data_IF_367227371338
#
_entry.id   IF_367227371338
#
_cell.length_a   1.000
_cell.length_b   1.000
_cell.length_c   1.000
_cell.angle_alpha   90.00
_cell.angle_beta   90.00
_cell.angle_gamma   90.00
#
_symmetry.space_group_name_H-M   'P 1'
#
loop_
_entity.id
_entity.type
_entity.pdbx_description
1 polymer ?
#
# COMPACT_ATOMS: atom_id res chain seq x y z
N UNK A 1 16.89 31.09 -7.93
CA UNK A 1 17.92 30.32 -7.37
C UNK A 1 17.08 28.94 -6.65
N UNK A 2 17.28 27.82 -6.95
CA UNK A 2 17.23 27.01 -6.16
C UNK A 2 16.85 25.54 -6.97
N UNK A 3 17.56 25.33 -8.16
CA UNK A 3 17.91 23.95 -8.54
C UNK A 3 17.77 22.64 -7.90
N UNK A 4 18.07 22.89 -6.83
CA UNK A 4 18.69 21.93 -5.92
C UNK A 4 17.13 20.97 -5.35
N UNK A 5 16.13 21.62 -5.07
CA UNK A 5 14.99 21.32 -4.41
C UNK A 5 14.39 20.33 -6.05
N UNK A 6 14.02 20.55 -6.69
CA UNK A 6 13.68 19.43 -7.81
C UNK A 6 13.83 18.45 -8.11
N UNK A 7 15.23 17.62 -7.40
CA UNK A 7 16.16 16.76 -7.34
C UNK A 7 15.78 15.90 -6.12
N UNK A 8 15.22 16.37 -5.01
CA UNK A 8 14.87 16.10 -4.05
C UNK A 8 13.94 15.51 -3.43
N UNK A 9 12.53 16.21 -4.39
CA UNK A 9 10.81 15.71 -4.21
C UNK A 9 10.65 15.54 -5.88
N UNK A 10 10.71 14.22 -5.83
CA UNK A 10 9.94 12.99 -6.68
C UNK A 10 8.97 14.22 -7.22
N UNK A 11 8.67 14.21 -8.44
CA UNK A 11 7.65 14.54 -9.16
C UNK A 11 6.22 14.02 -8.84
N UNK A 12 5.95 13.11 -8.08
CA UNK A 12 5.21 12.40 -7.44
C UNK A 12 4.72 11.99 -6.42
N UNK A 13 5.30 12.90 -5.50
CA UNK A 13 5.26 13.58 -3.89
C UNK A 13 3.87 14.25 -4.08
N UNK A 14 2.83 13.94 -3.70
CA UNK A 14 1.54 14.48 -3.21
C UNK A 14 1.59 15.11 -2.36
N UNK A 15 2.18 15.85 -1.75
CA UNK A 15 2.73 15.66 -0.20
C UNK A 15 1.42 16.68 0.73
N UNK A 16 0.79 17.36 -0.30
CA UNK A 16 -0.50 18.07 0.20
C UNK A 16 -1.64 17.02 0.43
N UNK A 17 -1.78 15.96 -0.30
CA UNK A 17 -2.78 14.87 -0.35
C UNK A 17 -2.18 14.18 0.55
N UNK A 18 -1.17 13.30 0.65
CA UNK A 18 -0.38 12.50 1.62
C UNK A 18 -1.32 13.37 2.88
N UNK A 19 -0.51 14.83 3.63
CA UNK A 19 -1.32 15.42 4.60
C UNK A 19 -3.01 15.53 4.90
N UNK A 20 -3.73 15.79 3.82
CA UNK A 20 -4.96 15.60 4.06
C UNK A 20 -5.38 14.44 4.14
N UNK A 21 -4.95 13.58 4.07
CA UNK A 21 -5.05 11.92 4.02
C UNK A 21 -4.70 11.32 5.19
N UNK A 22 -3.87 12.00 5.75
CA UNK A 22 -3.57 11.54 7.22
C UNK A 22 -4.26 12.28 8.16
N UNK A 23 -4.73 13.25 8.16
CA UNK A 23 -5.48 14.09 8.55
C UNK A 23 -6.93 13.91 8.90
N UNK A 24 -7.50 12.67 7.70
CA UNK A 24 -8.49 12.55 7.89
C UNK A 24 -8.57 10.95 8.39
N UNK A 25 -7.21 9.99 8.25
CA UNK A 25 -6.91 9.31 9.26
C UNK A 25 -7.39 9.86 10.19
N UNK A 26 -6.85 10.09 10.47
CA UNK A 26 -6.40 10.78 12.36
C UNK A 26 -8.06 11.33 12.62
N UNK A 27 -8.76 11.81 12.31
CA UNK A 27 -10.11 12.27 12.46
C UNK A 27 -11.10 10.98 12.39
N UNK A 28 -10.93 10.21 12.15
CA UNK A 28 -11.12 9.06 12.05
C UNK A 28 -10.96 7.98 13.29
N UNK A 29 -9.87 8.34 13.71
CA UNK A 29 -9.24 7.50 14.43
C UNK A 29 -9.83 8.41 15.85
N UNK A 30 -9.64 10.10 15.99
CA UNK A 30 -10.87 10.19 17.01
C UNK A 30 -11.98 10.09 17.07
N UNK A 31 -12.93 10.17 15.94
CA UNK A 31 -14.47 9.54 16.43
C UNK A 31 -14.51 8.48 16.74
N UNK A 32 -13.67 7.05 16.69
CA UNK A 32 -13.71 5.83 16.91
C UNK A 32 -13.13 5.87 18.63
N UNK A 33 -11.84 6.19 18.74
CA UNK A 33 -11.52 6.10 20.44
C UNK A 33 -11.86 7.30 20.99
N UNK A 34 -12.02 8.29 20.74
CA UNK A 34 -12.34 9.93 21.33
C UNK A 34 -10.79 10.31 21.80
N UNK A 35 -9.60 9.80 21.29
CA UNK A 35 -8.70 10.08 22.04
C UNK A 35 -8.32 11.40 21.11
N UNK A 36 -7.42 12.73 21.40
CA UNK A 36 -6.60 13.52 20.38
C UNK A 36 -5.37 12.87 20.62
N UNK A 37 -4.73 12.16 21.43
CA UNK A 37 -3.36 11.53 21.58
C UNK A 37 -2.92 10.41 20.12
N UNK A 38 -3.93 9.85 20.06
CA UNK A 38 -4.20 8.73 19.29
C UNK A 38 -4.44 8.79 18.05
N UNK A 39 -5.39 9.82 17.73
CA UNK A 39 -5.85 10.27 16.89
C UNK A 39 -4.48 11.21 16.15
N UNK A 40 -3.65 11.85 16.66
CA UNK A 40 -2.63 12.38 16.24
C UNK A 40 -1.78 11.67 16.03
N UNK A 41 -1.05 10.80 17.00
CA UNK A 41 -0.19 9.46 16.85
C UNK A 41 -0.23 8.98 15.44
N UNK A 42 -1.87 8.14 15.28
CA UNK A 42 -2.10 7.73 14.43
C UNK A 42 -1.77 8.47 12.70
N UNK A 43 -2.17 9.72 12.39
CA UNK A 43 -2.03 10.73 11.49
C UNK A 43 -0.60 10.73 11.57
N UNK A 44 0.25 11.01 12.23
CA UNK A 44 1.88 11.56 12.02
C UNK A 44 2.44 9.76 11.28
N UNK A 45 1.66 8.76 12.19
CA UNK A 45 2.29 7.44 11.68
C UNK A 45 2.28 6.93 10.19
N UNK A 46 0.67 7.70 9.99
CA UNK A 46 0.01 7.74 8.95
C UNK A 46 1.03 8.17 7.32
N UNK A 47 1.14 9.00 7.86
CA UNK A 47 2.26 9.98 6.94
C UNK A 47 3.39 10.09 6.50
N UNK A 48 4.34 9.59 7.72
CA UNK A 48 5.17 8.86 8.04
C UNK A 48 5.56 7.73 6.88
N UNK A 49 4.52 7.00 6.84
CA UNK A 49 4.28 5.71 6.01
C UNK A 49 4.12 5.95 4.85
N UNK A 50 3.03 6.87 4.59
CA UNK A 50 3.17 7.05 3.05
C UNK A 50 4.27 8.33 2.20
N UNK A 51 5.05 8.59 2.84
CA UNK A 51 5.89 9.70 2.30
C UNK A 51 7.17 8.47 2.07
N UNK A 52 7.18 7.16 3.34
CA UNK A 52 7.99 6.77 3.16
C UNK A 52 7.60 5.77 1.39
N UNK A 53 6.87 5.25 1.42
CA UNK A 53 6.15 4.31 0.25
C UNK A 53 6.48 5.06 -0.59
N UNK A 54 6.02 6.49 -0.76
CA UNK A 54 6.95 7.49 -2.13
C UNK A 54 8.07 7.41 -2.48
N UNK A 55 8.54 8.04 -1.51
CA UNK A 55 10.59 7.60 -1.98
C UNK A 55 10.93 6.49 -2.48
N UNK A 56 10.19 4.91 -1.55
CA UNK A 56 10.75 3.97 -2.26
C UNK A 56 10.17 3.63 -3.64
N UNK A 57 8.82 4.02 -4.03
CA UNK A 57 8.53 3.67 -5.33
C UNK A 57 9.02 4.82 -6.37
N UNK A 58 9.39 6.01 -5.78
CA UNK A 58 10.20 7.01 -6.42
C UNK A 58 11.93 6.14 -6.82
N UNK A 59 12.44 5.66 -5.70
CA UNK A 59 13.70 5.33 -5.74
C UNK A 59 14.31 4.00 -6.35
N UNK A 60 13.15 3.37 -5.88
CA UNK A 60 13.60 1.71 -6.36
C UNK A 60 12.64 1.25 -7.31
N UNK A 61 11.88 1.87 -7.59
CA UNK A 61 10.74 1.25 -8.52
C UNK A 61 9.82 1.20 -8.26
N UNK A 62 8.45 1.46 -8.92
CA UNK A 62 7.20 1.51 -9.00
C UNK A 62 6.70 -0.41 -7.85
N UNK A 63 5.50 -0.05 -7.50
CA UNK A 63 5.86 -0.96 -6.73
C UNK A 63 6.38 -1.77 -4.89
N UNK A 64 7.92 -0.53 -4.94
CA UNK A 64 8.85 -0.58 -3.66
C UNK A 64 8.09 -0.46 -2.66
N UNK A 65 6.69 0.18 -2.56
CA UNK A 65 6.18 0.98 -1.74
C UNK A 65 5.37 -0.52 -0.97
N UNK A 66 4.37 -1.35 -2.06
CA UNK A 66 3.74 -2.23 -1.54
C UNK A 66 4.93 -3.49 -0.78
N UNK A 67 6.53 -3.83 -1.43
CA UNK A 67 7.11 -4.67 -0.77
C UNK A 67 7.55 -3.81 0.85
N UNK A 68 7.69 -2.59 0.87
CA UNK A 68 8.12 -2.36 2.19
C UNK A 68 6.61 -2.02 3.37
N UNK A 69 5.25 -1.87 2.76
CA UNK A 69 4.14 -2.42 3.71
C UNK A 69 4.20 -3.63 3.87
N UNK A 70 4.35 -4.32 3.05
CA UNK A 70 4.47 -6.28 3.26
C UNK A 70 4.54 -6.71 4.34
N UNK A 71 6.11 -5.64 4.46
CA UNK A 71 7.06 -6.33 5.65
C UNK A 71 6.66 -5.57 6.66
N UNK A 72 6.13 -4.32 6.98
CA UNK A 72 5.91 -3.78 7.95
C UNK A 72 4.14 -4.35 8.40
N UNK A 73 3.42 -5.25 7.54
CA UNK A 73 2.16 -5.51 8.26
C UNK A 73 2.43 -6.87 8.66
N UNK A 74 3.25 -7.65 8.13
CA UNK A 74 4.52 -8.67 8.67
C UNK A 74 4.86 -8.79 9.88
N UNK A 75 5.65 -7.73 10.23
CA UNK A 75 6.12 -7.19 11.34
C UNK A 75 5.01 -6.78 12.71
N UNK A 76 3.78 -6.27 12.20
CA UNK A 76 2.91 -5.53 12.93
C UNK A 76 1.62 -6.79 13.11
N UNK A 77 1.75 -7.99 12.36
CA UNK A 77 1.04 -9.21 13.19
C UNK A 77 1.69 -10.16 13.88
N UNK A 78 3.28 -10.14 13.46
CA UNK A 78 4.10 -10.84 14.31
C UNK A 78 3.73 -9.97 16.02
N UNK A 79 3.75 -8.60 15.83
CA UNK A 79 3.80 -8.01 17.10
C UNK A 79 2.22 -8.14 17.74
N UNK A 80 1.06 -8.46 17.18
CA UNK A 80 -0.01 -8.65 17.82
C UNK A 80 -0.53 -9.89 18.10
N UNK A 81 0.21 -10.80 17.28
CA UNK A 81 -0.01 -12.39 18.04
C UNK A 81 0.29 -12.40 19.20
N UNK A 82 1.85 -11.64 19.11
CA UNK A 82 2.34 -11.68 20.78
C UNK A 82 2.44 -10.95 21.65
N UNK A 83 1.31 -9.89 21.43
CA UNK A 83 0.63 -9.28 22.62
C UNK A 83 -0.45 -9.16 23.19
N UNK A 84 -1.39 -10.04 22.28
CA UNK A 84 -2.90 -10.12 22.40
C UNK A 84 -3.30 -11.77 22.71
N UNK A 85 -2.59 -12.55 21.49
CA UNK A 85 -2.72 -14.36 21.36
C UNK A 85 -3.72 -14.42 21.05
N UNK A 86 -4.17 -14.17 19.64
CA UNK A 86 -5.33 -13.73 18.69
C UNK A 86 -4.91 -14.03 17.64
N UNK A 87 -3.64 -15.67 17.38
CA UNK A 87 -3.69 -15.47 16.41
C UNK A 87 -4.47 -16.20 14.81
N UNK A 88 -5.36 -16.14 14.83
CA UNK A 88 -6.35 -16.12 13.55
C UNK A 88 -6.46 -14.87 13.03
N UNK A 89 -6.44 -13.82 13.83
CA UNK A 89 -6.48 -11.95 13.54
C UNK A 89 -5.12 -11.89 12.82
N UNK A 90 -4.02 -12.61 13.23
CA UNK A 90 -2.48 -12.22 13.55
C UNK A 90 -2.55 -12.88 11.89
N UNK A 91 -3.01 -14.20 11.95
CA UNK A 91 -3.22 -14.85 10.19
C UNK A 91 -3.60 -14.13 9.07
N UNK A 92 -4.72 -13.36 9.20
CA UNK A 92 -4.97 -12.57 8.09
C UNK A 92 -4.16 -11.48 8.30
N UNK A 93 -3.31 -10.84 9.17
CA UNK A 93 -2.83 -9.71 8.65
C UNK A 93 -1.39 -10.54 7.92
N UNK A 94 -0.93 -11.39 8.50
CA UNK A 94 0.19 -11.99 7.52
C UNK A 94 0.07 -12.38 6.22
N UNK A 95 -1.34 -13.38 6.13
CA UNK A 95 -1.81 -13.40 4.54
C UNK A 95 -1.66 -11.86 3.87
N UNK A 96 -2.47 -10.63 4.59
CA UNK A 96 -2.26 -9.45 3.79
C UNK A 96 -0.79 -9.09 3.57
N UNK A 97 0.15 -9.23 4.27
CA UNK A 97 1.14 -8.93 4.63
C UNK A 97 2.40 -9.72 3.38
N UNK A 98 1.76 -10.84 3.43
CA UNK A 98 2.39 -12.03 2.50
C UNK A 98 2.73 -11.74 0.99
N UNK A 99 1.29 -11.46 0.68
CA UNK A 99 0.34 -10.82 -0.30
C UNK A 99 1.06 -9.38 -0.82
N UNK A 100 1.11 -8.74 0.09
CA UNK A 100 2.04 -6.93 -0.44
C UNK A 100 3.13 -7.40 -0.73
N UNK A 101 3.58 -7.91 -0.25
CA UNK A 101 5.52 -8.58 -0.40
C UNK A 101 5.55 -9.20 -1.73
N UNK A 102 5.03 -10.18 -1.95
CA UNK A 102 4.83 -10.85 -3.46
C UNK A 102 4.29 -9.89 -4.09
N UNK A 103 3.82 -9.31 -4.33
CA UNK A 103 3.14 -8.35 -4.69
C UNK A 103 3.97 -7.02 -5.64
N UNK A 104 4.73 -6.65 -4.68
CA UNK A 104 5.91 -5.64 -4.88
C UNK A 104 7.21 -6.45 -5.33
N UNK A 105 7.46 -7.19 -5.08
CA UNK A 105 8.28 -8.06 -5.61
C UNK A 105 9.01 -8.56 -6.73
N UNK A 106 7.71 -9.09 -7.38
CA UNK A 106 7.20 -9.94 -8.61
C UNK A 106 7.49 -8.46 -9.44
N UNK A 107 6.75 -7.39 -9.16
CA UNK A 107 6.72 -6.25 -10.31
C UNK A 107 7.84 -5.37 -10.30
N UNK A 108 8.95 -5.42 -9.11
CA UNK A 108 10.43 -4.92 -9.44
C UNK A 108 10.83 -5.96 -10.14
N UNK A 109 10.87 -6.68 -9.96
CA UNK A 109 11.87 -8.56 -10.45
C UNK A 109 11.59 -8.01 -12.09
N UNK A 110 10.16 -7.87 -12.23
CA UNK A 110 9.62 -8.10 -14.07
C UNK A 110 9.37 -6.52 -14.76
N UNK A 111 9.60 -5.43 -14.11
CA UNK A 111 10.07 -4.06 -14.12
C UNK A 111 8.98 -3.51 -14.64
N UNK A 112 7.98 -4.13 -14.43
CA UNK A 112 5.98 -3.86 -14.68
C UNK A 112 5.70 -2.76 -13.48
N UNK A 113 5.08 -1.42 -14.40
CA UNK A 113 4.53 -0.42 -13.65
C UNK A 113 3.17 0.03 -13.14
N UNK A 114 2.78 0.31 -12.51
CA UNK A 114 1.46 0.29 -12.05
C UNK A 114 0.39 0.78 -13.70
N UNK A 115 0.87 1.45 -14.52
CA UNK A 115 0.40 1.76 -15.75
C UNK A 115 0.54 1.06 -16.92
N UNK A 116 1.08 -0.64 -16.29
CA UNK A 116 0.77 -1.61 -17.32
C UNK A 116 0.25 -2.56 -16.86
N UNK A 117 -0.17 -2.43 -15.56
CA UNK A 117 -0.91 -3.59 -14.90
C UNK A 117 -2.35 -3.18 -14.64
N UNK A 118 -2.94 -2.95 -15.26
CA UNK A 118 -4.28 -2.94 -15.76
C UNK A 118 -5.01 -3.59 -16.38
N UNK A 119 -5.67 -4.98 -16.86
CA UNK A 119 -7.00 -5.08 -17.68
C UNK A 119 -8.00 -3.57 -17.44
N UNK A 120 -7.28 -2.96 -18.56
CA UNK A 120 -8.52 -1.70 -18.81
C UNK A 120 -9.96 -2.47 -18.49
N UNK A 121 -10.72 -1.94 -17.76
CA UNK A 121 -12.04 -2.56 -17.05
C UNK A 121 -13.12 -2.48 -18.10
N UNK A 122 -13.08 -3.77 -18.83
CA UNK A 122 -14.46 -3.65 -19.91
C UNK A 122 -15.60 -4.36 -19.08
N UNK A 123 -16.65 -3.84 -18.86
CA UNK A 123 -17.59 -4.01 -18.88
C UNK A 123 -17.93 -4.57 -19.78
N UNK A 124 -17.73 -5.97 -19.87
CA UNK A 124 -17.94 -7.23 -20.03
C UNK A 124 -18.94 -7.95 -19.47
N UNK A 125 -19.91 -7.75 -18.75
CA UNK A 125 -21.09 -8.20 -17.89
C UNK A 125 -21.53 -6.90 -16.83
N UNK A 126 -22.65 -7.09 -16.22
CA UNK A 126 -23.24 -6.54 -14.62
C UNK A 126 -21.91 -5.90 -13.91
N UNK A 127 -21.86 -4.74 -13.56
CA UNK A 127 -20.96 -4.36 -12.26
C UNK A 127 -20.26 -5.48 -11.30
N UNK A 128 -21.31 -6.56 -10.86
CA UNK A 128 -20.91 -7.29 -9.78
C UNK A 128 -19.62 -8.18 -10.56
N UNK A 129 -20.06 -8.73 -11.76
CA UNK A 129 -19.34 -9.84 -12.48
C UNK A 129 -18.10 -8.91 -12.86
N UNK A 130 -18.15 -7.81 -13.28
CA UNK A 130 -17.17 -6.87 -13.92
C UNK A 130 -16.10 -6.64 -12.67
N UNK A 131 -16.53 -5.93 -11.52
CA UNK A 131 -15.82 -6.09 -10.62
C UNK A 131 -15.40 -7.08 -9.53
N UNK A 132 -15.38 -8.35 -9.26
CA UNK A 132 -15.23 -9.59 -8.88
C UNK A 132 -13.96 -10.03 -9.76
N UNK A 133 -14.57 -9.92 -11.32
CA UNK A 133 -13.45 -10.56 -12.04
C UNK A 133 -12.44 -9.43 -12.16
N UNK A 134 -12.53 -8.46 -11.95
CA UNK A 134 -11.35 -7.02 -12.02
C UNK A 134 -10.64 -7.17 -10.70
N UNK A 135 -11.28 -7.70 -9.45
CA UNK A 135 -10.37 -8.09 -8.31
C UNK A 135 -9.45 -8.81 -8.04
N UNK A 136 -10.27 -10.30 -8.73
CA UNK A 136 -9.35 -11.45 -8.97
C UNK A 136 -8.38 -11.59 -9.90
N UNK A 137 -8.60 -10.61 -11.20
CA UNK A 137 -7.25 -10.55 -12.09
C UNK A 137 -5.79 -9.77 -11.26
N UNK A 138 -6.52 -8.68 -10.57
CA UNK A 138 -5.58 -8.19 -9.38
C UNK A 138 -4.67 -8.86 -8.74
N UNK A 139 -5.56 -9.84 -7.89
CA UNK A 139 -5.28 -10.46 -6.53
C UNK A 139 -4.54 -11.98 -7.41
N UNK A 140 -4.69 -11.74 -8.84
CA UNK A 140 -3.66 -13.32 -9.59
C UNK A 140 -2.56 -12.18 -10.00
N UNK A 141 -2.34 -11.35 -10.36
CA UNK A 141 -1.33 -10.59 -11.19
C UNK A 141 0.27 -10.88 -10.63
N UNK A 142 0.81 -10.88 -9.57
CA UNK A 142 1.82 -11.27 -9.10
C UNK A 142 2.04 -12.53 -9.63
N UNK A 143 1.42 -13.70 -9.78
CA UNK A 143 1.61 -14.91 -10.17
C UNK A 143 1.89 -14.58 -11.79
N UNK A 144 0.60 -14.35 -12.60
CA UNK A 144 0.48 -13.98 -13.35
C UNK A 144 2.01 -13.36 -14.51
N UNK A 145 2.70 -12.15 -14.00
CA UNK A 145 3.59 -11.90 -14.51
C UNK A 145 4.68 -12.73 -15.08
N UNK A 146 4.97 -13.75 -14.56
CA UNK A 146 5.57 -15.00 -15.11
C UNK A 146 5.42 -15.46 -16.10
N UNK A 147 4.05 -15.55 -16.57
CA UNK A 147 3.68 -16.42 -17.49
C UNK A 147 3.65 -15.15 -18.87
N UNK A 148 3.96 -14.13 -18.58
CA UNK A 148 3.97 -12.97 -19.95
C UNK A 148 4.55 -12.73 -20.31
N UNK A 149 6.18 -13.02 -20.49
CA UNK A 149 7.24 -13.11 -21.32
C UNK A 149 7.08 -14.07 -22.22
#
# INVERSE_FOLDING_TARGET
MSTALHRFVPDKLDVIGNVVTALLVGATIYVLDGSLGNAAGSAVLFLALEISTDIADAVVGDYAGNAVFGLLVLTAAGAFVSLTGAWWLGGCFALCGCWLLLDGVQHLRYGVSRDEVGVPYRHEGSALTGLSRALLTRLLEPFLLSSRR
#
